data_IF_062221860319
#
_entry.id   IF_062221860319
#
_cell.length_a   1.000
_cell.length_b   1.000
_cell.length_c   1.000
_cell.angle_alpha   90.00
_cell.angle_beta   90.00
_cell.angle_gamma   90.00
#
_symmetry.space_group_name_H-M   'P 1'
#
loop_
_entity.id
_entity.type
_entity.pdbx_description
1 polymer ?
#
# COMPACT_ATOMS: atom_id res chain seq x y z
N UNK A 1 -4.97 10.60 4.29
CA UNK A 1 -4.62 10.59 5.80
C UNK A 1 -3.26 10.72 6.04
N UNK A 2 -2.54 11.41 7.42
CA UNK A 2 -1.12 11.50 7.69
C UNK A 2 -1.53 10.52 9.21
N UNK A 3 -0.53 9.20 9.31
CA UNK A 3 -0.15 9.06 10.14
C UNK A 3 1.28 9.02 10.83
N UNK A 4 1.56 8.55 12.34
CA UNK A 4 2.52 8.89 12.94
C UNK A 4 3.33 7.49 12.60
N UNK A 5 4.41 8.16 12.33
CA UNK A 5 5.65 6.94 12.05
C UNK A 5 5.92 5.82 12.68
N UNK A 6 6.40 6.31 14.35
CA UNK A 6 6.08 5.24 15.08
C UNK A 6 5.26 4.79 15.40
N UNK A 7 3.98 4.90 15.56
CA UNK A 7 2.57 4.55 15.17
C UNK A 7 2.19 3.42 14.71
N UNK A 8 2.91 3.53 13.03
CA UNK A 8 2.51 2.50 11.91
C UNK A 8 3.64 1.51 12.20
N UNK A 9 5.22 2.04 12.68
CA UNK A 9 6.15 0.66 12.54
C UNK A 9 5.83 -0.26 13.55
N UNK A 10 4.98 0.55 14.55
CA UNK A 10 4.55 -0.41 16.09
C UNK A 10 3.21 -1.53 15.22
N UNK A 11 2.44 -0.59 14.89
CA UNK A 11 0.73 -1.95 14.95
C UNK A 11 0.70 -2.02 13.21
N UNK A 12 1.24 -1.21 12.32
CA UNK A 12 0.95 -1.71 10.92
C UNK A 12 0.14 -0.22 10.26
N UNK A 13 -0.62 -0.40 9.65
CA UNK A 13 -1.56 0.84 8.70
C UNK A 13 -2.06 -0.11 7.29
N UNK A 14 -3.28 0.00 7.75
CA UNK A 14 -4.44 -0.51 6.29
C UNK A 14 -5.07 0.65 5.80
N UNK A 15 -4.57 0.93 4.37
CA UNK A 15 -5.63 2.18 4.05
C UNK A 15 -6.58 1.54 2.72
N UNK A 16 -7.88 2.14 2.70
CA UNK A 16 -9.06 1.62 1.81
C UNK A 16 -8.69 3.06 0.56
N UNK A 17 -8.30 2.15 -0.44
CA UNK A 17 -8.38 2.79 -2.06
C UNK A 17 -9.52 2.31 -2.52
N UNK A 18 -9.49 3.43 -3.48
CA UNK A 18 -10.96 3.68 -4.32
C UNK A 18 -10.72 3.70 -6.04
N UNK A 19 -10.61 3.27 -6.72
CA UNK A 19 -10.04 3.51 -8.42
C UNK A 19 -11.54 3.83 -8.95
N UNK A 20 -11.80 5.46 -9.26
CA UNK A 20 -12.72 5.96 -9.74
C UNK A 20 -12.27 5.91 -11.77
N UNK A 21 -13.66 5.90 -12.70
CA UNK A 21 -13.84 6.31 -13.58
C UNK A 21 -13.39 7.75 -13.91
N UNK A 22 -13.04 7.91 -15.63
CA UNK A 22 -13.25 9.71 -15.73
C UNK A 22 -14.46 10.45 -15.69
N UNK A 23 -15.77 9.49 -15.06
CA UNK A 23 -16.54 10.36 -14.26
C UNK A 23 -16.61 10.56 -12.70
N UNK A 24 -16.47 10.08 -12.10
CA UNK A 24 -15.47 9.73 -10.36
C UNK A 24 -16.64 8.55 -10.23
N UNK A 25 -16.82 7.26 -10.87
CA UNK A 25 -17.71 6.38 -10.43
C UNK A 25 -16.78 5.46 -9.70
N UNK A 26 -17.13 4.62 -8.81
CA UNK A 26 -16.25 3.87 -8.16
C UNK A 26 -16.51 3.09 -9.05
N UNK A 27 -15.14 2.16 -9.59
CA UNK A 27 -14.83 0.86 -10.16
C UNK A 27 -14.71 -0.25 -9.59
N UNK A 28 -13.60 -0.02 -8.88
CA UNK A 28 -13.06 -0.92 -7.98
C UNK A 28 -12.70 0.00 -6.39
N UNK A 29 -12.85 -1.39 -5.51
CA UNK A 29 -11.93 -0.76 -3.98
C UNK A 29 -10.75 -2.00 -3.41
N UNK A 30 -10.08 -1.38 -3.12
CA UNK A 30 -9.25 -2.79 -2.43
C UNK A 30 -8.48 -2.02 -1.02
N UNK A 31 -7.34 -2.88 -0.42
CA UNK A 31 -7.14 -2.69 0.74
C UNK A 31 -5.71 -2.76 0.87
N UNK A 32 -4.33 -1.66 0.51
CA UNK A 32 -3.31 -1.80 1.07
C UNK A 32 -2.81 -1.46 3.03
N UNK A 33 -1.96 -2.47 3.11
CA UNK A 33 -1.65 -3.04 4.34
C UNK A 33 0.08 -2.48 4.25
N UNK A 34 0.24 -2.11 5.70
CA UNK A 34 1.62 -2.23 5.84
C UNK A 34 1.90 -2.75 7.46
N UNK A 35 2.58 -3.98 7.18
CA UNK A 35 2.52 -4.94 7.96
C UNK A 35 4.59 -4.77 8.86
N UNK A 36 4.35 -4.02 10.08
CA UNK A 36 5.81 -4.28 10.68
C UNK A 36 5.99 -5.69 10.44
N UNK A 37 7.72 -5.43 10.37
CA UNK A 37 8.79 -6.40 10.01
C UNK A 37 9.84 -6.15 10.44
N UNK A 38 10.12 -6.27 11.83
CA UNK A 38 11.88 -5.61 12.63
C UNK A 38 11.30 -4.03 12.25
N UNK A 39 12.85 -3.92 11.85
CA UNK A 39 12.94 -1.88 10.86
C UNK A 39 12.50 -2.29 9.76
N UNK A 40 11.99 -2.45 9.32
CA UNK A 40 10.93 -2.21 7.98
C UNK A 40 9.51 -2.46 8.18
N UNK A 41 8.64 -2.36 7.04
CA UNK A 41 7.47 -2.95 6.59
C UNK A 41 7.05 -3.67 5.38
N UNK A 42 6.63 -4.38 5.49
CA UNK A 42 6.07 -4.95 4.43
C UNK A 42 4.90 -4.72 3.90
N UNK A 43 5.06 -4.33 2.31
CA UNK A 43 3.98 -3.71 1.92
C UNK A 43 3.20 -4.57 1.58
N UNK A 44 1.76 -4.92 1.66
CA UNK A 44 0.82 -5.40 0.57
C UNK A 44 -0.49 -4.50 -0.24
N UNK A 45 -0.31 -4.29 -1.30
CA UNK A 45 -1.54 -3.48 -1.73
C UNK A 45 -1.34 -3.39 -3.82
N UNK A 46 -1.71 -2.66 -3.96
CA UNK A 46 -1.83 -2.53 -5.91
C UNK A 46 -0.47 -1.74 -5.99
N UNK A 47 0.26 -2.10 -7.56
CA UNK A 47 1.18 -1.62 -7.72
C UNK A 47 0.56 -1.17 -9.12
N UNK A 48 1.66 -0.07 -9.58
CA UNK A 48 2.02 0.70 -10.67
C UNK A 48 2.60 0.00 -11.18
N UNK A 49 2.50 -0.47 -12.75
CA UNK A 49 3.98 -1.02 -13.55
C UNK A 49 5.42 -0.41 -13.22
N UNK A 50 6.47 -0.74 -12.90
CA UNK A 50 7.45 -0.47 -12.85
C UNK A 50 8.49 -1.87 -12.25
N UNK A 51 9.33 -2.60 -13.77
CA UNK A 51 10.18 -3.74 -13.73
C UNK A 51 8.56 -4.90 -13.99
N UNK A 52 7.95 -4.56 -15.39
CA UNK A 52 7.24 -5.87 -15.40
C UNK A 52 6.35 -6.31 -15.30
N UNK A 53 4.72 -5.80 -14.60
CA UNK A 53 3.53 -6.31 -14.54
C UNK A 53 2.44 -5.24 -15.13
N UNK A 54 1.57 -5.42 -15.92
CA UNK A 54 0.48 -5.09 -16.97
C UNK A 54 -0.57 -4.82 -15.41
N UNK A 55 -1.44 -3.54 -15.52
CA UNK A 55 -2.26 -3.07 -14.86
C UNK A 55 -2.64 -3.97 -13.75
N UNK A 56 -2.49 -4.26 -12.70
CA UNK A 56 -3.53 -5.57 -11.56
C UNK A 56 -3.13 -5.36 -10.57
N UNK A 57 -3.74 -5.53 -9.77
CA UNK A 57 -3.82 -6.45 -8.13
C UNK A 57 -2.25 -7.74 -7.78
N UNK A 58 -1.75 -6.47 -7.13
CA UNK A 58 -0.18 -7.61 -7.06
C UNK A 58 -0.35 -7.16 -5.66
N UNK A 59 -0.19 -8.58 -4.76
CA UNK A 59 0.15 -9.02 -3.65
C UNK A 59 1.84 -8.94 -4.12
N UNK A 60 2.64 -7.79 -3.46
CA UNK A 60 3.79 -7.74 -3.38
C UNK A 60 4.42 -7.41 -2.28
N UNK A 61 5.65 -8.32 -1.47
CA UNK A 61 5.59 -7.86 -0.05
C UNK A 61 7.21 -7.28 -0.52
N UNK A 62 7.35 -6.18 -0.38
CA UNK A 62 8.50 -5.19 -0.77
C UNK A 62 9.01 -5.05 0.85
N UNK A 63 9.88 -5.10 1.01
CA UNK A 63 10.31 -4.87 2.44
C UNK A 63 10.52 -3.04 2.19
N UNK A 64 10.29 -1.64 2.88
CA UNK A 64 10.20 -0.52 3.08
C UNK A 64 11.19 -0.65 4.33
N UNK A 65 12.63 0.06 3.56
CA UNK A 65 13.17 0.89 4.41
C UNK A 65 12.85 2.40 5.30
N UNK A 66 12.25 2.39 5.97
CA UNK A 66 12.17 4.38 6.79
C UNK A 66 13.30 4.68 6.71
N UNK A 67 13.61 5.33 6.24
CA UNK A 67 14.31 6.31 6.61
C UNK A 67 14.63 7.47 8.39
N UNK A 68 15.65 7.60 8.32
CA UNK A 68 15.87 8.38 9.83
C UNK A 68 15.62 9.53 9.50
#
# INVERSE_FOLDING_TARGET
EQCDRAEVMRKGHQARVLVADENNHVQDVFYQTLTPNGETLDYDGYGTEGYGSKNGKRTTKIPITVGV
#
